data_IF_696792585341
#
_entry.id   IF_696792585341
#
_cell.length_a   1.000
_cell.length_b   1.000
_cell.length_c   1.000
_cell.angle_alpha   90.00
_cell.angle_beta   90.00
_cell.angle_gamma   90.00
#
_symmetry.space_group_name_H-M   'P 1'
#
loop_
_entity.id
_entity.type
_entity.pdbx_description
1 polymer ?
#
# COMPACT_ATOMS: atom_id res chain seq x y z
N UNK A 1 -10.67 0.04 1.75
CA UNK A 1 -10.47 -1.13 2.04
C UNK A 1 -10.23 -1.70 3.24
N UNK A 2 -11.28 -1.29 4.05
CA UNK A 2 -11.24 -1.10 5.53
C UNK A 2 -11.43 -1.60 6.45
N UNK A 3 -12.23 -3.26 6.31
CA UNK A 3 -12.48 -4.10 7.25
C UNK A 3 -12.22 -5.32 6.94
N UNK A 4 -12.14 -5.97 5.23
CA UNK A 4 -12.30 -7.35 5.48
C UNK A 4 -10.89 -8.11 4.80
N UNK A 5 -10.59 -8.95 3.77
CA UNK A 5 -9.73 -9.93 3.63
C UNK A 5 -8.39 -8.89 3.31
N UNK A 6 -8.49 -7.90 2.43
CA UNK A 6 -7.28 -7.41 1.76
C UNK A 6 -6.29 -6.89 3.02
N UNK A 7 -7.33 -6.20 4.20
CA UNK A 7 -6.67 -5.51 5.76
C UNK A 7 -6.19 -7.00 6.04
N UNK A 8 -6.80 -7.53 6.74
CA UNK A 8 -6.24 -8.88 7.10
C UNK A 8 -4.74 -9.42 6.64
N UNK A 9 -5.05 -9.58 4.94
CA UNK A 9 -4.10 -9.97 4.28
C UNK A 9 -2.64 -9.14 4.36
N UNK A 10 -3.46 -7.42 4.36
CA UNK A 10 -2.06 -6.84 4.85
C UNK A 10 -0.96 -6.95 6.12
N UNK A 11 -1.95 -6.87 6.84
CA UNK A 11 -1.66 -7.04 8.63
C UNK A 11 -0.57 -8.35 7.95
N UNK A 12 -0.74 -9.67 7.68
CA UNK A 12 -0.14 -10.92 7.48
C UNK A 12 0.75 -10.26 6.97
N UNK A 13 0.93 -9.98 5.63
CA UNK A 13 2.43 -9.89 5.09
C UNK A 13 3.39 -9.17 5.66
N UNK A 14 3.10 -7.45 6.40
CA UNK A 14 3.94 -6.96 7.24
C UNK A 14 4.70 -7.82 8.03
N UNK A 15 3.88 -8.53 8.95
CA UNK A 15 4.10 -9.37 10.14
C UNK A 15 5.41 -10.18 10.07
N UNK A 16 5.13 -10.63 8.54
CA UNK A 16 6.03 -11.64 7.66
C UNK A 16 7.46 -10.89 7.18
N UNK A 17 7.66 -9.72 7.10
CA UNK A 17 8.31 -9.17 6.73
C UNK A 17 8.11 -8.38 5.35
N UNK A 18 6.99 -8.71 4.61
CA UNK A 18 7.19 -8.19 3.47
C UNK A 18 6.69 -6.70 2.89
N UNK A 19 7.11 -6.05 2.23
CA UNK A 19 6.68 -4.63 1.82
C UNK A 19 5.06 -4.78 1.58
N UNK A 20 4.97 -4.26 1.64
CA UNK A 20 3.07 -4.16 1.25
C UNK A 20 2.52 -2.69 1.22
N UNK A 21 1.79 -2.63 0.31
CA UNK A 21 1.35 -1.08 -0.47
C UNK A 21 -0.23 -1.97 -0.20
N UNK A 22 -0.97 -1.04 0.47
CA UNK A 22 -2.50 -1.09 0.90
C UNK A 22 -3.03 -0.12 0.03
N UNK A 23 -3.64 0.06 -0.78
CA UNK A 23 -4.59 1.23 -1.12
C UNK A 23 -5.97 0.82 -0.89
N UNK A 24 -7.24 2.18 -0.22
CA UNK A 24 -7.72 2.66 -0.67
C UNK A 24 -8.88 3.80 -1.00
N UNK A 25 -10.32 4.02 -1.07
CA UNK A 25 -10.34 5.42 -1.71
C UNK A 25 -10.45 6.41 -0.49
N UNK A 26 -10.01 6.05 0.70
CA UNK A 26 -9.92 7.45 1.68
C UNK A 26 -8.61 6.51 2.56
N UNK A 27 -7.69 7.55 2.31
CA UNK A 27 -6.55 6.70 2.93
C UNK A 27 -6.24 7.41 4.42
N UNK A 28 -7.62 8.12 4.77
CA UNK A 28 -8.16 8.77 6.23
C UNK A 28 -9.12 8.26 7.15
N UNK A 29 -9.45 7.19 6.14
CA UNK A 29 -10.67 6.34 6.47
C UNK A 29 -9.93 5.67 8.03
N UNK A 30 -11.02 5.33 8.71
CA UNK A 30 -10.14 4.02 9.87
C UNK A 30 -9.75 3.37 9.49
N UNK A 31 -10.37 1.89 8.99
CA UNK A 31 -9.55 1.06 8.78
C UNK A 31 -8.26 1.39 7.51
N UNK A 32 -7.86 2.49 7.12
CA UNK A 32 -6.38 3.00 6.42
C UNK A 32 -5.52 3.42 8.20
N UNK A 33 -5.99 4.24 8.98
CA UNK A 33 -5.96 4.35 9.62
C UNK A 33 -5.24 2.99 10.88
N UNK A 34 -6.28 2.22 10.86
CA UNK A 34 -6.00 0.96 11.75
C UNK A 34 -4.42 0.36 10.94
N UNK A 35 -4.54 0.05 9.87
CA UNK A 35 -2.88 -0.47 9.11
C UNK A 35 -2.16 0.04 9.23
N UNK A 36 -2.25 1.62 9.20
CA UNK A 36 -0.94 2.27 9.55
C UNK A 36 -0.36 2.31 11.42
N UNK A 37 -0.90 1.90 12.11
CA UNK A 37 -1.28 1.97 13.50
C UNK A 37 -1.15 0.33 13.82
N UNK A 38 -1.06 -0.88 13.44
CA UNK A 38 -0.86 -1.99 13.24
C UNK A 38 -0.10 -2.45 12.91
N UNK A 39 0.93 -1.83 11.59
CA UNK A 39 1.92 -2.25 10.98
C UNK A 39 2.67 -1.53 10.96
N UNK A 40 3.91 -2.05 10.76
CA UNK A 40 5.29 -1.56 10.35
C UNK A 40 5.81 -0.46 9.17
N UNK A 41 6.59 -0.05 9.47
CA UNK A 41 6.80 1.66 8.26
C UNK A 41 7.25 0.48 6.89
N UNK A 42 6.64 -0.61 7.13
CA UNK A 42 7.11 -1.25 5.38
C UNK A 42 5.96 -1.52 4.61
N UNK A 43 4.54 -1.19 5.52
CA UNK A 43 3.31 -1.11 5.31
C UNK A 43 2.97 0.67 4.69
N UNK A 44 2.80 0.67 3.32
CA UNK A 44 2.34 2.02 3.02
C UNK A 44 1.01 2.13 1.98
N UNK A 45 0.05 3.01 3.33
CA UNK A 45 -1.02 2.99 2.70
C UNK A 45 -1.20 4.43 1.50
N UNK A 46 -1.95 4.42 -0.06
CA UNK A 46 -1.79 5.00 -0.80
C UNK A 46 -3.46 4.96 -1.06
N UNK A 47 -3.82 6.36 -1.57
CA UNK A 47 -4.77 6.39 -2.02
C UNK A 47 -5.06 5.75 -3.34
N UNK A 48 -6.69 5.58 -3.93
CA UNK A 48 -6.64 5.06 -5.09
C UNK A 48 -7.83 4.76 -5.54
N UNK A 49 -8.61 5.82 -6.33
CA UNK A 49 -9.65 5.45 -7.56
C UNK A 49 -10.12 4.79 -8.54
N UNK A 50 -10.68 4.05 -8.59
CA UNK A 50 -10.29 2.58 -9.94
C UNK A 50 -10.94 3.52 -10.80
N UNK A 51 -11.85 4.49 -10.31
CA UNK A 51 -12.24 4.88 -11.77
C UNK A 51 -11.92 6.13 -12.02
N UNK A 52 -11.13 6.64 -11.58
CA UNK A 52 -10.51 7.82 -11.96
C UNK A 52 -8.57 7.82 -12.75
N UNK A 53 -8.61 7.17 -14.45
CA UNK A 53 -7.01 6.90 -14.59
C UNK A 53 -5.94 7.90 -13.90
N UNK A 54 -6.19 8.94 -13.43
CA UNK A 54 -5.08 9.57 -13.42
C UNK A 54 -5.15 9.49 -11.94
N UNK A 55 -5.60 8.57 -10.62
CA UNK A 55 -5.35 8.07 -9.46
C UNK A 55 -4.73 7.02 -10.14
N UNK A 56 -5.21 6.00 -10.82
CA UNK A 56 -4.38 4.80 -11.02
C UNK A 56 -2.76 5.06 -11.47
N UNK A 57 -2.67 5.98 -12.09
CA UNK A 57 -1.13 6.01 -12.77
C UNK A 57 -1.02 6.92 -11.39
N UNK A 58 -1.03 8.16 -10.25
CA UNK A 58 0.09 8.30 -9.32
C UNK A 58 -0.07 7.02 -8.66
N UNK A 59 -0.90 5.98 -8.83
CA UNK A 59 -0.76 4.75 -7.49
C UNK A 59 0.50 4.10 -8.12
N UNK A 60 0.68 3.84 -9.23
CA UNK A 60 1.27 2.99 -9.94
C UNK A 60 3.07 3.30 -9.84
N UNK A 61 2.62 5.42 -10.14
CA UNK A 61 3.95 5.94 -9.95
C UNK A 61 4.25 5.58 -8.37
N UNK A 62 3.84 5.34 -7.29
CA UNK A 62 3.91 5.43 -6.00
C UNK A 62 4.64 4.04 -5.55
N UNK A 63 3.97 3.36 -6.12
CA UNK A 63 4.81 2.00 -6.05
C UNK A 63 6.01 1.65 -6.52
N UNK A 64 6.47 2.38 -7.76
CA UNK A 64 7.43 2.86 -8.63
C UNK A 64 8.43 2.72 -7.76
N UNK A 65 8.10 4.27 -7.30
CA UNK A 65 9.05 4.92 -6.61
C UNK A 65 9.73 4.09 -5.50
N UNK A 66 8.39 3.69 -4.48
CA UNK A 66 9.01 2.48 -3.23
C UNK A 66 9.25 1.42 -3.45
N UNK A 67 9.26 0.92 -4.55
CA UNK A 67 9.88 -0.33 -5.19
C UNK A 67 11.52 -0.29 -5.54
N UNK A 68 11.86 0.80 -6.14
CA UNK A 68 13.21 1.25 -6.60
C UNK A 68 14.02 1.27 -5.07
N UNK A 69 13.50 1.90 -4.07
CA UNK A 69 14.05 2.32 -2.85
C UNK A 69 13.89 1.17 -2.13
N UNK A 70 13.80 -0.35 -2.62
CA UNK A 70 13.42 -1.22 -1.88
C UNK A 70 14.38 -2.50 -2.42
N UNK A 71 14.39 -2.52 -3.96
CA UNK A 71 14.64 -3.19 -4.83
C UNK A 71 15.69 -3.11 -5.38
N UNK A 72 16.50 -3.80 -5.15
CA UNK A 72 18.13 -4.18 -6.17
C UNK A 72 17.65 -3.84 -7.53
N UNK A 73 18.52 -2.82 -8.08
CA UNK A 73 19.12 -2.64 -9.16
C UNK A 73 19.15 -3.63 -10.25
N UNK A 74 18.19 -3.47 -11.59
CA UNK A 74 18.26 -4.28 -12.18
C UNK A 74 18.48 -3.47 -13.42
N UNK A 75 19.56 -3.01 -13.53
CA UNK A 75 20.16 -2.50 -14.78
C UNK A 75 19.79 -3.54 -15.95
N UNK A 76 19.09 -3.64 -17.18
CA UNK A 76 19.26 -3.87 -18.64
C UNK A 76 18.85 -3.29 -19.35
#
# INVERSE_FOLDING_TARGET
>A
CDTGFGNSLAKRLDSKGFHVFASCLNPNGPGADDLRKSCSDRLKVLELDVTEDESVKQAVHFVKYNLESSGTNINN
#
